data_IF_562086040014
#
_entry.id   IF_562086040014
#
_cell.length_a   1.000
_cell.length_b   1.000
_cell.length_c   1.000
_cell.angle_alpha   90.00
_cell.angle_beta   90.00
_cell.angle_gamma   90.00
#
_symmetry.space_group_name_H-M   'P 1'
#
loop_
_entity.id
_entity.type
_entity.pdbx_description
1 polymer ?
#
# COMPACT_ATOMS: atom_id res chain seq x y z
N UNK A 1 26.52 76.53 -18.99
CA UNK A 1 25.42 77.44 -19.58
C UNK A 1 24.24 76.99 -18.68
N UNK A 2 23.92 77.60 -17.92
CA UNK A 2 22.51 78.56 -18.08
C UNK A 2 21.67 77.47 -17.75
N UNK A 3 20.55 77.47 -16.74
CA UNK A 3 19.88 78.26 -16.26
C UNK A 3 18.63 77.94 -15.67
N UNK A 4 18.57 77.33 -14.13
CA UNK A 4 17.87 78.60 -13.40
C UNK A 4 15.86 78.02 -13.43
N UNK A 5 15.80 77.76 -11.82
CA UNK A 5 14.80 78.28 -11.11
C UNK A 5 13.42 78.35 -11.79
N UNK A 6 12.08 77.76 -10.93
CA UNK A 6 11.75 78.67 -9.36
C UNK A 6 10.43 77.63 -8.81
N UNK A 7 10.88 77.62 -7.69
CA UNK A 7 9.70 77.43 -7.01
C UNK A 7 8.66 78.47 -6.94
N UNK A 8 7.38 78.69 -6.16
CA UNK A 8 6.96 77.90 -4.92
C UNK A 8 5.37 77.81 -4.76
N UNK A 9 5.33 76.94 -3.68
CA UNK A 9 4.62 77.07 -2.50
C UNK A 9 3.15 77.46 -2.48
N UNK A 10 2.76 77.35 -1.31
CA UNK A 10 1.30 76.70 -0.63
C UNK A 10 0.34 75.95 -0.63
N UNK A 11 0.12 75.56 0.40
CA UNK A 11 -0.84 75.63 1.90
C UNK A 11 -2.24 75.40 1.35
N UNK A 12 -2.36 74.35 2.15
CA UNK A 12 -3.28 74.22 3.35
C UNK A 12 -4.21 72.82 4.06
N UNK A 13 -3.97 72.01 4.88
CA UNK A 13 -4.70 71.73 6.35
C UNK A 13 -6.28 70.51 5.39
N UNK A 14 -6.44 69.67 6.22
CA UNK A 14 -7.25 69.15 6.12
C UNK A 14 -7.28 68.17 6.98
N UNK A 15 -6.90 67.78 8.27
CA UNK A 15 -8.03 67.16 9.62
C UNK A 15 -8.67 65.48 9.28
N UNK A 16 -7.44 64.89 10.05
CA UNK A 16 -7.68 63.48 10.11
C UNK A 16 -9.14 63.08 10.40
N UNK A 17 -9.64 61.93 10.75
CA UNK A 17 -10.41 60.60 10.85
C UNK A 17 -10.29 59.31 10.81
N UNK A 18 -8.92 58.87 11.49
CA UNK A 18 -9.98 57.55 12.57
C UNK A 18 -10.10 56.27 11.29
N UNK A 19 -9.12 55.39 12.37
CA UNK A 19 -9.15 53.59 12.63
C UNK A 19 -10.11 53.10 11.42
N UNK A 20 -9.11 52.14 11.05
CA UNK A 20 -9.74 50.88 10.18
C UNK A 20 -8.73 49.81 11.31
N UNK A 21 -8.91 49.03 12.20
CA UNK A 21 -7.97 48.16 12.45
C UNK A 21 -8.22 46.69 11.41
N UNK A 22 -7.47 46.75 10.96
CA UNK A 22 -7.20 45.16 10.17
C UNK A 22 -6.96 44.42 11.26
N UNK A 23 -7.96 43.14 11.17
CA UNK A 23 -7.72 42.19 11.79
C UNK A 23 -6.69 41.10 11.20
N UNK A 24 -6.41 40.40 11.98
CA UNK A 24 -5.53 39.41 12.04
C UNK A 24 -5.87 38.75 10.17
N UNK A 25 -4.50 38.58 9.29
CA UNK A 25 -4.87 37.91 8.14
C UNK A 25 -4.95 36.32 8.72
N UNK A 26 -6.16 35.88 7.98
CA UNK A 26 -6.46 34.41 8.09
C UNK A 26 -5.34 34.19 7.71
N UNK A 27 -4.11 32.87 8.46
CA UNK A 27 -3.41 32.34 7.73
C UNK A 27 -4.06 31.57 6.82
N UNK A 28 -3.20 31.52 5.40
CA UNK A 28 -3.42 30.82 4.25
C UNK A 28 -2.67 29.40 4.63
N UNK A 29 -3.24 28.44 4.89
CA UNK A 29 -3.16 26.96 4.67
C UNK A 29 -2.34 26.50 3.74
N UNK A 30 -1.34 26.22 3.74
CA UNK A 30 -0.49 25.97 3.13
C UNK A 30 -0.55 24.59 2.27
N UNK A 31 -0.24 24.55 0.78
CA UNK A 31 -0.60 23.75 0.13
C UNK A 31 -0.50 22.07 0.25
N UNK A 32 0.50 22.35 1.24
CA UNK A 32 1.02 20.60 2.20
C UNK A 32 0.04 19.92 3.07
N UNK A 33 -0.32 21.06 3.80
CA UNK A 33 -1.80 20.61 4.51
C UNK A 33 -3.10 20.02 3.75
N UNK A 34 -3.48 20.58 2.62
CA UNK A 34 -4.53 20.33 1.76
C UNK A 34 -4.14 18.18 1.01
N UNK A 35 -2.79 17.59 1.18
CA UNK A 35 -2.94 16.28 0.90
C UNK A 35 -2.72 15.42 1.27
N UNK A 36 -3.27 15.70 2.80
CA UNK A 36 -3.74 14.72 3.70
C UNK A 36 -4.83 14.16 4.12
N UNK A 37 -5.84 15.30 3.66
CA UNK A 37 -7.11 15.56 4.06
C UNK A 37 -8.08 14.29 3.36
N UNK A 38 -7.14 13.30 2.37
CA UNK A 38 -8.30 13.01 1.54
C UNK A 38 -7.96 11.26 2.09
N UNK A 39 -9.00 11.06 3.13
CA UNK A 39 -8.87 9.41 3.39
C UNK A 39 -9.59 8.40 2.33
N UNK A 40 -8.85 7.95 1.75
CA UNK A 40 -9.50 6.96 1.21
C UNK A 40 -9.48 5.61 1.57
N UNK A 41 -10.65 4.97 1.86
CA UNK A 41 -10.85 3.76 2.70
C UNK A 41 -10.33 3.07 2.18
N UNK A 42 -9.50 2.87 1.17
CA UNK A 42 -8.45 1.55 0.43
C UNK A 42 -7.65 1.87 0.98
N UNK A 43 -7.01 2.91 1.45
CA UNK A 43 -5.36 2.73 2.11
C UNK A 43 -5.27 1.85 2.93
N UNK A 44 -4.49 0.98 2.78
CA UNK A 44 -3.58 -0.40 3.70
C UNK A 44 -2.45 0.37 3.96
N UNK A 45 -1.89 0.24 5.48
CA UNK A 45 -0.55 0.47 6.00
C UNK A 45 0.13 -0.98 5.94
N UNK A 46 1.39 -0.81 5.98
CA UNK A 46 2.22 -1.94 6.20
C UNK A 46 2.42 -2.09 7.25
N UNK A 47 2.17 -3.06 8.38
CA UNK A 47 2.78 -3.50 9.13
C UNK A 47 3.64 -4.29 9.31
N UNK A 48 4.96 -3.97 10.29
CA UNK A 48 6.42 -4.89 10.51
C UNK A 48 6.74 -5.27 11.68
N UNK A 49 7.24 -5.91 11.95
CA UNK A 49 7.87 -5.87 13.46
C UNK A 49 9.16 -5.27 13.62
N UNK A 50 9.40 -5.56 15.21
CA UNK A 50 10.67 -4.51 15.59
C UNK A 50 11.71 -4.39 14.72
N UNK A 51 11.86 -5.26 13.92
CA UNK A 51 13.29 -5.86 13.04
C UNK A 51 13.27 -5.38 11.73
N UNK A 52 12.32 -4.74 11.60
CA UNK A 52 11.57 -4.15 9.98
C UNK A 52 10.97 -5.85 9.12
N UNK A 53 10.68 -6.66 9.27
CA UNK A 53 10.02 -7.50 8.09
C UNK A 53 8.77 -7.43 8.50
N UNK A 54 8.41 -7.38 6.85
CA UNK A 54 6.95 -7.40 6.79
C UNK A 54 5.93 -7.94 7.07
N UNK A 55 4.96 -7.77 8.07
CA UNK A 55 3.54 -8.91 8.24
C UNK A 55 3.09 -8.91 7.83
N UNK A 56 1.87 -7.50 7.71
CA UNK A 56 1.16 -7.53 6.94
C UNK A 56 0.36 -6.22 6.63
N UNK A 57 -0.72 -6.32 5.98
CA UNK A 57 -1.45 -5.14 5.41
C UNK A 57 -2.46 -4.48 6.65
N UNK A 58 -2.35 -3.56 7.51
CA UNK A 58 -3.32 -3.09 8.55
C UNK A 58 -4.36 -2.24 8.06
N UNK A 59 -5.29 -1.94 8.45
CA UNK A 59 -6.48 -0.89 8.81
C UNK A 59 -5.59 0.78 9.34
N UNK A 60 -6.23 1.85 9.01
CA UNK A 60 -5.94 2.91 9.22
C UNK A 60 -6.51 2.96 11.40
N UNK A 61 -7.39 1.73 11.29
CA UNK A 61 -7.91 1.83 12.97
C UNK A 61 -7.12 1.26 13.64
N UNK A 62 -6.50 -0.01 13.05
CA UNK A 62 -5.49 -1.00 14.29
C UNK A 62 -4.04 -0.07 14.14
N UNK A 63 -3.58 0.84 13.20
CA UNK A 63 -2.59 1.54 12.84
C UNK A 63 -2.80 2.74 14.51
N UNK A 64 -4.40 3.21 14.64
CA UNK A 64 -4.61 4.35 15.70
C UNK A 64 -4.40 3.40 17.33
N UNK A 65 -4.59 1.78 17.03
CA UNK A 65 -4.77 1.12 17.99
C UNK A 65 -3.48 0.98 18.25
N UNK A 66 -2.62 1.13 17.62
CA UNK A 66 -0.76 0.51 17.68
C UNK A 66 -0.43 1.99 18.48
N UNK A 67 -0.85 2.92 18.13
CA UNK A 67 -0.26 4.19 18.53
C UNK A 67 -0.72 4.64 20.05
N UNK A 68 -2.11 4.35 19.94
CA UNK A 68 -3.04 4.39 21.20
C UNK A 68 -2.41 3.72 22.84
N UNK A 69 -1.65 2.55 21.94
CA UNK A 69 -1.02 1.39 23.05
C UNK A 69 0.21 2.09 23.19
N UNK A 70 0.87 2.66 22.46
CA UNK A 70 2.50 3.17 22.68
C UNK A 70 2.89 1.61 22.12
N UNK A 71 2.50 1.13 21.14
CA UNK A 71 2.98 -0.76 20.95
C UNK A 71 4.14 0.34 19.24
N UNK A 72 4.10 1.45 19.04
CA UNK A 72 4.77 1.66 17.93
C UNK A 72 6.32 1.44 18.38
N UNK A 73 7.29 1.00 17.31
CA UNK A 73 8.61 0.56 17.84
C UNK A 73 9.25 2.22 17.12
N UNK A 74 9.00 2.29 15.54
CA UNK A 74 9.34 3.17 14.92
C UNK A 74 8.69 3.38 13.81
N UNK A 75 8.80 4.19 13.00
CA UNK A 75 7.64 4.67 11.38
C UNK A 75 8.59 4.83 10.27
N UNK A 76 8.25 4.54 8.90
CA UNK A 76 9.00 5.05 7.76
C UNK A 76 8.07 5.74 6.86
N UNK A 77 8.13 6.59 5.92
CA UNK A 77 7.36 7.17 5.20
C UNK A 77 6.91 8.69 5.54
N UNK A 78 6.58 9.66 5.10
CA UNK A 78 5.82 10.66 5.29
C UNK A 78 4.18 10.32 5.89
N UNK A 79 3.88 10.89 6.91
CA UNK A 79 2.65 11.29 7.08
C UNK A 79 1.75 10.51 5.79
N UNK A 80 0.72 9.54 5.69
CA UNK A 80 -0.44 9.52 5.12
C UNK A 80 -1.46 9.78 5.30
N UNK A 81 -1.96 9.76 6.66
CA UNK A 81 -3.05 10.22 6.83
C UNK A 81 -3.21 11.14 8.46
N UNK A 82 -3.71 11.86 8.47
CA UNK A 82 -3.96 12.60 9.73
C UNK A 82 -5.70 12.21 10.05
N UNK A 83 -5.38 11.51 11.45
CA UNK A 83 -6.93 11.81 12.36
C UNK A 83 -6.71 12.71 13.44
N UNK A 84 -8.30 13.67 13.22
CA UNK A 84 -8.11 14.62 14.15
C UNK A 84 -9.19 13.91 15.59
N UNK A 85 -8.55 13.96 16.80
CA UNK A 85 -9.77 13.46 17.58
C UNK A 85 -10.69 14.45 18.63
N UNK A 86 -10.26 14.86 19.62
CA UNK A 86 -11.27 15.46 20.76
C UNK A 86 -10.44 16.66 20.66
N UNK A 87 -11.49 17.65 21.74
CA UNK A 87 -10.67 19.05 21.93
C UNK A 87 -10.28 18.92 23.09
N UNK A 88 -8.74 18.97 23.62
CA UNK A 88 -8.58 18.93 25.19
C UNK A 88 -9.55 20.43 25.93
N UNK A 89 -10.18 19.78 26.70
CA UNK A 89 -10.60 21.08 27.95
C UNK A 89 -9.79 21.91 28.81
N UNK A 90 -7.85 21.05 29.06
CA UNK A 90 -7.23 22.61 29.35
C UNK A 90 -6.75 22.81 28.41
N UNK A 91 -5.92 22.93 27.46
CA UNK A 91 -5.56 23.77 26.26
C UNK A 91 -6.15 24.41 25.31
N UNK A 92 -7.83 23.69 25.06
CA UNK A 92 -8.41 24.41 23.62
C UNK A 92 -8.12 23.50 22.28
N UNK A 93 -6.93 22.90 22.32
CA UNK A 93 -6.49 22.50 21.44
C UNK A 93 -7.13 21.26 20.82
N UNK A 94 -6.84 20.95 19.42
CA UNK A 94 -7.55 19.52 19.14
C UNK A 94 -6.72 18.03 19.11
N UNK A 95 -6.36 17.35 19.69
CA UNK A 95 -5.22 16.21 19.79
C UNK A 95 -5.71 16.06 17.75
N UNK A 96 -4.33 15.59 17.29
CA UNK A 96 -4.27 15.51 15.93
C UNK A 96 -2.98 13.71 15.98
N UNK A 97 -3.59 13.11 15.34
CA UNK A 97 -2.39 11.91 15.02
C UNK A 97 -1.95 11.62 13.98
N UNK A 98 -0.99 11.97 13.35
CA UNK A 98 -0.09 11.49 11.48
C UNK A 98 -0.12 10.30 12.09
N UNK A 99 -0.49 9.12 10.96
CA UNK A 99 -0.43 8.06 10.93
C UNK A 99 0.67 7.63 9.48
N UNK A 100 1.63 7.04 9.33
CA UNK A 100 2.80 6.70 8.91
C UNK A 100 2.05 5.61 7.52
N UNK A 101 3.08 5.16 6.46
CA UNK A 101 2.34 4.34 5.37
C UNK A 101 3.08 2.89 6.37
N UNK A 102 4.07 3.05 6.60
CA UNK A 102 5.24 1.61 7.57
C UNK A 102 5.23 2.02 8.53
N UNK A 103 5.23 1.03 9.54
CA UNK A 103 4.73 0.99 11.08
C UNK A 103 4.90 -0.09 11.25
N UNK A 104 5.83 0.04 12.29
CA UNK A 104 6.59 -1.32 12.90
C UNK A 104 6.48 -1.25 14.69
N UNK A 105 5.66 -2.79 14.50
CA UNK A 105 5.47 -2.74 15.94
C UNK A 105 6.37 -3.19 17.57
N UNK A 106 6.69 -3.00 18.01
CA UNK A 106 7.40 -3.40 19.73
C UNK A 106 7.12 -4.61 19.95
N UNK A 107 5.71 -5.11 19.42
CA UNK A 107 5.64 -6.59 20.07
C UNK A 107 4.58 -7.01 18.76
N UNK A 108 4.81 -7.53 18.04
CA UNK A 108 4.47 -9.43 17.59
C UNK A 108 5.29 -10.33 18.20
N UNK A 109 4.78 -10.34 19.44
CA UNK A 109 5.34 -11.68 20.47
C UNK A 109 4.60 -13.21 19.82
N UNK A 110 4.67 -13.03 18.42
CA UNK A 110 3.95 -14.12 17.67
C UNK A 110 5.51 -15.15 16.92
N UNK A 111 6.16 -15.78 17.70
CA UNK A 111 7.42 -16.26 17.12
C UNK A 111 7.73 -16.76 16.05
N UNK A 112 7.33 -16.07 14.81
CA UNK A 112 7.48 -16.00 13.29
C UNK A 112 8.69 -15.57 13.17
N UNK A 113 10.45 -16.35 13.74
CA UNK A 113 11.18 -15.59 13.07
C UNK A 113 11.41 -15.89 11.54
N UNK A 114 10.53 -16.37 10.86
CA UNK A 114 10.86 -17.35 9.68
C UNK A 114 9.58 -16.85 8.65
N UNK A 115 9.66 -15.71 7.43
CA UNK A 115 9.22 -16.05 6.52
C UNK A 115 7.90 -16.69 6.45
N UNK A 116 6.25 -16.20 6.56
CA UNK A 116 5.57 -17.46 6.65
C UNK A 116 5.85 -17.75 4.97
N UNK A 117 5.48 -19.03 4.75
CA UNK A 117 4.81 -19.25 3.78
C UNK A 117 3.33 -19.06 3.40
N UNK A 118 3.13 -18.26 2.27
CA UNK A 118 1.35 -17.92 1.63
C UNK A 118 0.60 -19.10 2.03
N UNK A 119 -0.56 -18.80 2.68
CA UNK A 119 -1.79 -20.07 2.72
C UNK A 119 -2.32 -20.01 1.05
N UNK A 120 -2.26 -20.97 0.38
CA UNK A 120 -2.22 -21.87 -0.72
C UNK A 120 -3.98 -21.28 -1.16
N UNK A 121 -4.36 -20.30 -1.18
CA UNK A 121 -6.24 -19.73 -1.63
C UNK A 121 -6.29 -19.97 -3.28
N UNK A 122 -7.66 -20.35 -3.34
CA UNK A 122 -7.68 -19.14 -4.92
C UNK A 122 -7.57 -17.77 -4.95
N UNK A 123 -7.54 -16.99 -4.10
CA UNK A 123 -7.33 -15.61 -4.02
C UNK A 123 -5.70 -15.54 -4.54
N UNK A 124 -5.04 -16.16 -3.63
CA UNK A 124 -3.70 -15.84 -3.52
C UNK A 124 -3.32 -16.33 -5.08
N UNK A 125 -4.04 -17.68 -5.44
CA UNK A 125 -3.60 -18.63 -6.64
C UNK A 125 -3.57 -17.59 -7.48
N UNK A 126 -5.16 -17.15 -8.32
CA UNK A 126 -5.20 -16.57 -9.06
C UNK A 126 -4.52 -15.36 -9.30
N UNK A 127 -3.89 -14.21 -7.78
CA UNK A 127 -3.40 -12.97 -7.71
C UNK A 127 -1.68 -13.67 -8.55
N UNK A 128 -0.90 -14.66 -7.30
CA UNK A 128 0.11 -14.96 -8.72
C UNK A 128 0.30 -15.25 -9.61
N UNK A 129 -0.87 -16.16 -10.17
CA UNK A 129 -0.89 -15.86 -11.79
C UNK A 129 -1.56 -14.67 -12.72
N UNK A 130 -1.49 -13.82 -12.07
CA UNK A 130 -2.43 -12.52 -12.51
C UNK A 130 -3.64 -12.47 -13.33
N UNK A 131 -4.25 -13.59 -12.57
CA UNK A 131 -5.92 -13.82 -12.86
C UNK A 131 -5.68 -14.29 -14.52
N UNK A 132 -4.58 -14.90 -14.83
CA UNK A 132 -4.28 -15.25 -16.36
C UNK A 132 -4.62 -16.81 -16.54
N UNK A 133 -5.78 -17.31 -17.33
CA UNK A 133 -5.30 -19.32 -17.49
C UNK A 133 -4.15 -19.79 -18.00
N UNK A 134 -3.43 -20.26 -17.29
CA UNK A 134 -1.96 -20.66 -17.53
C UNK A 134 -1.64 -21.38 -18.71
N UNK A 135 -2.72 -22.19 -19.20
CA UNK A 135 -2.74 -22.97 -20.43
C UNK A 135 -3.14 -21.81 -21.88
N UNK A 136 -4.41 -21.64 -21.60
CA UNK A 136 -4.41 -20.18 -22.75
C UNK A 136 -3.83 -18.34 -22.48
N UNK A 137 -3.49 -18.24 -21.75
CA UNK A 137 -2.96 -16.98 -21.59
C UNK A 137 -3.91 -15.94 -21.32
N UNK A 138 -5.37 -15.96 -21.45
CA UNK A 138 -6.50 -15.64 -21.06
C UNK A 138 -6.57 -14.90 -20.13
N UNK A 139 -6.55 -13.23 -20.10
CA UNK A 139 -7.13 -12.84 -18.31
C UNK A 139 -8.63 -13.15 -18.32
N UNK A 140 -8.86 -13.69 -17.10
CA UNK A 140 -10.29 -13.74 -16.43
C UNK A 140 -10.31 -13.40 -15.16
N UNK A 141 -11.99 -13.11 -15.07
CA UNK A 141 -12.56 -12.45 -13.55
C UNK A 141 -12.32 -14.19 -12.70
N UNK A 142 -12.31 -13.72 -11.38
CA UNK A 142 -12.08 -14.23 -10.39
C UNK A 142 -12.88 -15.53 -10.70
N UNK A 143 -14.15 -15.34 -10.82
CA UNK A 143 -15.44 -16.11 -10.16
C UNK A 143 -15.18 -17.30 -12.27
N UNK A 144 -14.38 -17.22 -13.12
CA UNK A 144 -14.28 -17.71 -13.86
C UNK A 144 -12.77 -18.73 -14.13
N UNK A 145 -12.10 -18.61 -13.10
CA UNK A 145 -11.24 -19.21 -12.65
C UNK A 145 -11.13 -20.35 -11.77
N UNK A 146 -10.78 -21.19 -12.15
CA UNK A 146 -10.57 -22.55 -11.06
C UNK A 146 -8.89 -23.01 -10.85
N UNK A 147 -8.53 -23.86 -9.57
CA UNK A 147 -7.16 -24.35 -9.15
C UNK A 147 -7.44 -25.54 -10.10
N UNK A 148 -6.44 -25.71 -11.08
CA UNK A 148 -5.81 -26.94 -11.61
C UNK A 148 -4.60 -27.39 -11.25
N UNK A 149 -4.75 -28.94 -11.13
CA UNK A 149 -3.51 -29.36 -10.28
C UNK A 149 -2.89 -29.98 -11.88
N UNK A 150 -1.16 -29.99 -11.57
CA UNK A 150 -1.41 -29.87 -12.60
C UNK A 150 -0.39 -31.61 -12.67
N UNK A 151 -0.24 -31.75 -11.96
CA UNK A 151 -0.28 -33.18 -11.51
C UNK A 151 -1.73 -33.80 -11.20
N UNK A 152 -2.53 -34.74 -11.72
CA UNK A 152 -3.86 -34.72 -10.98
C UNK A 152 -3.91 -35.31 -9.38
N UNK A 153 -4.92 -34.95 -8.45
CA UNK A 153 -4.52 -35.25 -7.58
C UNK A 153 -4.80 -37.19 -7.68
N UNK A 154 -5.20 -37.57 -8.38
CA UNK A 154 -6.18 -39.03 -8.84
C UNK A 154 -4.88 -39.56 -8.74
N UNK A 155 -3.82 -38.79 -9.21
CA UNK A 155 -2.08 -39.63 -9.88
C UNK A 155 -1.30 -39.16 -8.63
N UNK A 156 -1.37 -39.09 -7.56
CA UNK A 156 -0.78 -38.69 -6.37
C UNK A 156 0.13 -37.13 -6.24
N UNK A 157 -0.73 -36.11 -7.57
CA UNK A 157 -0.64 -34.63 -7.10
C UNK A 157 -1.03 -33.98 -5.50
N UNK A 158 0.12 -33.48 -5.21
CA UNK A 158 -0.37 -33.05 -3.88
C UNK A 158 -0.82 -31.77 -3.95
N UNK A 159 -2.00 -30.97 -2.85
CA UNK A 159 -2.10 -29.47 -3.30
C UNK A 159 -1.32 -28.43 -2.53
N UNK A 160 -0.38 -28.51 -3.59
CA UNK A 160 0.83 -27.59 -3.08
C UNK A 160 1.32 -26.40 -4.06
N UNK A 161 1.63 -25.19 -3.61
CA UNK A 161 1.91 -24.19 -4.53
C UNK A 161 2.49 -24.67 -6.25
N UNK A 162 3.43 -25.30 -6.04
CA UNK A 162 4.38 -26.16 -7.24
C UNK A 162 3.97 -27.17 -8.25
N UNK A 163 2.52 -27.48 -7.42
CA UNK A 163 1.39 -28.29 -8.51
C UNK A 163 0.06 -27.29 -8.66
N UNK A 164 -0.08 -25.89 -8.15
CA UNK A 164 -1.35 -25.39 -8.83
C UNK A 164 -0.91 -24.64 -9.65
N UNK A 165 -2.22 -24.36 -10.76
CA UNK A 165 -1.97 -23.12 -11.26
C UNK A 165 -3.44 -22.65 -11.80
N UNK A 166 -3.93 -21.21 -11.89
CA UNK A 166 -5.28 -21.16 -12.16
C UNK A 166 -5.34 -21.14 -13.66
N UNK A 167 -6.68 -21.54 -13.55
CA UNK A 167 -7.01 -22.13 -15.01
C UNK A 167 -8.27 -22.06 -15.46
N UNK A 168 -8.50 -21.30 -16.28
CA UNK A 168 -10.02 -20.95 -16.89
C UNK A 168 -11.18 -22.24 -17.10
N UNK A 169 -12.32 -22.28 -16.98
CA UNK A 169 -12.92 -23.42 -16.73
C UNK A 169 -13.31 -24.80 -18.11
N UNK A 170 -13.27 -24.22 -18.84
CA UNK A 170 -12.84 -24.77 -20.53
C UNK A 170 -11.62 -25.22 -20.75
N UNK A 171 -10.64 -24.60 -20.38
CA UNK A 171 -8.98 -25.42 -20.14
C UNK A 171 -8.82 -26.85 -19.10
N UNK A 172 -9.33 -26.37 -18.23
CA UNK A 172 -9.74 -27.29 -17.04
C UNK A 172 -10.03 -28.70 -17.18
N UNK A 173 -11.29 -28.76 -17.76
CA UNK A 173 -12.47 -29.41 -18.64
C UNK A 173 -11.43 -29.93 -19.33
N UNK A 174 -10.95 -29.26 -19.96
CA UNK A 174 -10.48 -30.31 -21.43
C UNK A 174 -9.36 -31.13 -20.73
N UNK A 175 -8.04 -30.74 -19.78
CA UNK A 175 -7.11 -31.15 -19.58
C UNK A 175 -7.34 -32.43 -18.55
N UNK A 176 -9.06 -32.01 -17.82
CA UNK A 176 -9.58 -32.99 -16.94
C UNK A 176 -8.54 -34.15 -16.50
N UNK A 177 -8.25 -35.25 -16.04
CA UNK A 177 -7.26 -36.06 -15.28
C UNK A 177 -5.93 -36.55 -15.99
N UNK A 178 -5.68 -35.81 -16.76
CA UNK A 178 -4.32 -35.96 -17.24
C UNK A 178 -3.01 -34.88 -17.45
N UNK A 179 -2.16 -34.62 -17.36
CA UNK A 179 -1.13 -34.14 -16.96
C UNK A 179 -1.24 -33.25 -18.71
N UNK A 180 -0.21 -31.85 -18.47
CA UNK A 180 -0.20 -31.07 -19.21
C UNK A 180 0.72 -31.91 -20.53
N UNK A 181 1.38 -32.93 -20.25
CA UNK A 181 2.03 -33.09 -21.40
C UNK A 181 0.53 -34.08 -22.20
N UNK A 182 0.31 -35.27 -21.48
CA UNK A 182 -0.72 -36.25 -21.79
C UNK A 182 -1.94 -35.09 -22.45
N UNK A 183 -2.25 -34.14 -21.91
CA UNK A 183 -3.36 -33.38 -22.49
C UNK A 183 -2.86 -32.69 -23.90
N UNK A 184 -1.57 -33.12 -24.22
CA UNK A 184 -1.02 -31.69 -25.20
C UNK A 184 -1.32 -30.23 -25.18
N UNK A 185 -0.83 -29.82 -23.60
CA UNK A 185 -1.55 -28.74 -23.27
C UNK A 185 -0.55 -27.83 -22.27
N UNK A 186 0.38 -27.03 -22.88
CA UNK A 186 1.71 -26.82 -22.35
C UNK A 186 0.81 -25.66 -21.01
N UNK A 187 2.46 -25.65 -20.13
CA UNK A 187 1.97 -24.78 -18.93
C UNK A 187 2.94 -23.84 -19.69
N UNK A 188 2.23 -22.26 -19.51
CA UNK A 188 2.88 -20.88 -19.45
C UNK A 188 4.07 -20.66 -18.65
N UNK A 189 3.94 -21.16 -17.60
CA UNK A 189 4.92 -20.97 -16.50
C UNK A 189 4.90 -21.89 -15.97
N UNK A 190 6.23 -22.61 -14.91
CA UNK A 190 6.25 -23.65 -14.50
C UNK A 190 5.55 -22.97 -12.62
N UNK A 191 4.96 -23.02 -12.01
CA UNK A 191 4.33 -23.38 -10.88
C UNK A 191 5.28 -23.09 -9.59
N UNK A 192 5.32 -21.78 -8.81
CA UNK A 192 5.99 -22.17 -8.09
C UNK A 192 5.29 -21.15 -6.68
N UNK A 193 6.28 -21.51 -5.09
CA UNK A 193 5.69 -21.01 -4.16
C UNK A 193 6.60 -19.37 -3.91
N UNK A 194 5.24 -18.40 -4.01
CA UNK A 194 5.81 -16.98 -3.73
C UNK A 194 6.13 -17.00 -2.25
N UNK A 195 7.37 -16.14 -2.23
CA UNK A 195 7.85 -15.48 -0.67
C UNK A 195 6.18 -14.90 -0.46
N UNK A 196 7.00 -14.67 0.73
CA UNK A 196 5.57 -14.06 2.21
C UNK A 196 5.38 -12.32 1.60
N UNK A 197 6.94 -11.60 1.26
CA UNK A 197 6.41 -10.37 0.51
C UNK A 197 5.98 -10.39 -0.62
N UNK A 198 6.04 -11.17 -1.97
CA UNK A 198 5.90 -11.28 -3.07
C UNK A 198 3.73 -11.13 -2.98
N UNK A 199 3.72 -12.24 -2.11
CA UNK A 199 2.18 -12.36 -1.48
C UNK A 199 1.41 -11.35 -1.11
N UNK A 200 2.10 -10.50 -0.42
CA UNK A 200 1.93 -8.72 -0.11
C UNK A 200 1.73 -7.83 -1.36
N UNK A 201 2.50 -7.90 -1.63
CA UNK A 201 2.67 -6.97 -3.18
C UNK A 201 1.09 -7.50 -3.78
N UNK A 202 1.05 -8.62 -3.87
CA UNK A 202 -0.14 -9.69 -5.22
C UNK A 202 -1.25 -8.87 -3.95
N UNK A 203 -1.43 -9.07 -3.12
CA UNK A 203 -2.67 -8.62 -2.14
C UNK A 203 -3.05 -7.54 -2.18
N UNK A 204 -2.20 -6.63 -2.49
CA UNK A 204 -2.84 -5.40 -2.22
C UNK A 204 -2.64 -4.40 -3.50
N UNK A 205 -4.14 -3.65 -3.94
CA UNK A 205 -4.48 -3.12 -5.27
C UNK A 205 -3.56 -1.84 -4.94
N UNK A 206 -3.53 -1.47 -3.86
CA UNK A 206 -3.14 0.67 -3.63
C UNK A 206 -2.03 0.02 -2.58
N UNK A 207 -0.97 -0.09 -3.27
CA UNK A 207 0.18 0.37 -2.48
C UNK A 207 1.00 1.18 -2.76
N UNK A 208 1.18 2.32 -1.68
CA UNK A 208 1.91 3.71 -1.81
C UNK A 208 3.34 3.60 -2.19
N UNK A 209 4.07 4.29 -3.24
CA UNK A 209 5.57 3.85 -3.86
C UNK A 209 6.65 3.82 -2.63
N UNK A 210 6.19 4.46 -1.41
CA UNK A 210 7.32 4.50 -0.07
C UNK A 210 7.47 2.47 0.49
N UNK A 211 6.03 2.34 0.54
CA UNK A 211 5.58 0.63 1.04
C UNK A 211 6.24 -0.40 -0.06
N UNK A 212 5.81 0.08 -2.16
CA UNK A 212 6.29 -0.47 -2.61
C UNK A 212 7.59 -0.74 -2.86
N UNK A 213 8.53 0.63 -2.39
CA UNK A 213 10.10 0.14 -2.90
C UNK A 213 10.60 -0.34 -1.59
N UNK A 214 9.90 -0.44 -0.37
CA UNK A 214 10.51 -1.10 1.00
C UNK A 214 10.16 -2.88 0.43
N UNK A 215 9.30 -3.06 0.07
CA UNK A 215 8.52 -4.54 0.12
C UNK A 215 9.97 -5.08 -0.98
N UNK A 216 9.97 -4.19 -2.38
CA UNK A 216 10.91 -4.68 -3.09
C UNK A 216 12.30 -5.17 -2.63
N UNK A 217 12.31 -3.85 -1.78
CA UNK A 217 13.89 -3.78 -0.70
C UNK A 217 14.00 -5.07 -0.60
N UNK A 218 13.11 -5.84 0.15
CA UNK A 218 12.75 -7.57 0.99
C UNK A 218 12.36 -8.23 -0.14
N UNK A 219 12.36 -8.14 -1.20
CA UNK A 219 12.34 -9.12 -2.09
C UNK A 219 13.34 -10.49 -2.13
N UNK A 220 13.45 -11.64 -2.20
CA UNK A 220 14.47 -12.55 -2.42
C UNK A 220 15.34 -12.42 -3.68
N UNK A 221 16.21 -11.79 -4.05
CA UNK A 221 17.33 -12.02 -5.39
C UNK A 221 16.94 -13.42 -6.02
N UNK A 222 16.04 -13.27 -6.59
CA UNK A 222 16.02 -14.72 -7.87
C UNK A 222 16.90 -14.98 -8.57
N UNK A 223 17.87 -15.81 -7.77
CA UNK A 223 19.17 -16.17 -8.52
C UNK A 223 18.57 -16.55 -9.84
N UNK A 224 19.94 -15.36 -10.68
CA UNK A 224 19.48 -15.18 -12.33
C UNK A 224 19.45 -16.50 -13.22
N UNK A 225 18.33 -16.83 -13.74
CA UNK A 225 18.39 -18.26 -14.43
C UNK A 225 18.98 -17.77 -15.87
N UNK A 226 20.33 -17.89 -15.57
CA UNK A 226 21.09 -17.74 -16.84
C UNK A 226 21.19 -19.51 -17.76
N UNK A 227 20.50 -19.58 -18.33
CA UNK A 227 21.01 -20.73 -19.38
C UNK A 227 22.12 -21.50 -19.30
#
# INVERSE_FOLDING_TARGET
MLGSRMEPAHTRDGVALAGAQTGPAMGGFSAEESRIHTLRPSVRLLALDAHGQALDWISWQDAACLYARDAVAWTLGDPCIRLHGGISRITGDRSCLDVHPIIAARSHARGRHACPTPSLTNIALFARDQHLCMYCGTAYTRNQLTRDHVQPVSKGGLDIWENVVAACVSCNSRKGNRTPQQAAMPLLAIPYRPSWVEHLILSNRHILADQMSFLKAQMPKRPSRIP
#
